data_IF_143490504403
#
_entry.id   IF_143490504403
#
_cell.length_a   1.000
_cell.length_b   1.000
_cell.length_c   1.000
_cell.angle_alpha   90.00
_cell.angle_beta   90.00
_cell.angle_gamma   90.00
#
_symmetry.space_group_name_H-M   'P 1'
#
loop_
_entity.id
_entity.type
_entity.pdbx_description
1 polymer ?
#
# COMPACT_ATOMS: atom_id res chain seq x y z
N UNK A 1 -16.72 -22.08 17.51
CA UNK A 1 -16.34 -20.87 16.96
C UNK A 1 -17.82 -20.39 17.39
N UNK A 2 -16.99 -18.41 18.46
CA UNK A 2 -18.11 -17.68 18.81
C UNK A 2 -18.69 -16.62 17.40
N UNK A 3 -19.41 -15.90 17.66
CA UNK A 3 -19.77 -14.87 16.81
C UNK A 3 -18.48 -14.04 16.33
N UNK A 4 -18.12 -13.99 17.46
CA UNK A 4 -16.67 -12.95 17.02
C UNK A 4 -15.40 -13.32 15.87
N UNK A 5 -14.95 -14.59 16.09
CA UNK A 5 -14.66 -15.74 15.60
C UNK A 5 -14.97 -15.65 13.96
N UNK A 6 -16.13 -15.44 14.10
CA UNK A 6 -16.75 -15.93 12.22
C UNK A 6 -16.53 -14.62 11.81
N UNK A 7 -16.17 -13.74 12.37
CA UNK A 7 -15.96 -12.06 11.87
C UNK A 7 -14.55 -12.01 11.07
N UNK A 8 -13.84 -12.53 11.61
CA UNK A 8 -12.60 -12.63 10.67
C UNK A 8 -12.20 -13.41 10.06
N UNK A 9 -10.79 -13.54 8.96
CA UNK A 9 -10.44 -14.15 8.03
C UNK A 9 -8.93 -14.38 8.83
N UNK A 10 -8.58 -15.35 8.53
CA UNK A 10 -6.93 -15.42 8.49
C UNK A 10 -6.11 -15.32 7.15
N UNK A 11 -5.48 -14.61 7.26
CA UNK A 11 -4.30 -14.06 6.03
C UNK A 11 -2.96 -14.57 6.13
N UNK A 12 -2.25 -15.20 5.19
CA UNK A 12 -0.82 -15.47 5.15
C UNK A 12 -0.25 -14.66 4.59
N UNK A 13 0.99 -13.40 5.45
CA UNK A 13 1.28 -12.04 5.50
C UNK A 13 2.30 -12.87 4.58
N UNK A 14 2.00 -11.19 3.44
CA UNK A 14 3.37 -11.18 2.05
C UNK A 14 4.12 -10.21 2.90
N UNK A 15 5.47 -10.73 2.31
CA UNK A 15 6.51 -10.12 3.22
C UNK A 15 7.76 -9.73 1.97
N UNK A 16 6.94 -8.12 1.27
CA UNK A 16 7.62 -8.00 0.09
C UNK A 16 9.48 -7.50 0.40
N UNK A 17 10.43 -7.09 -0.83
CA UNK A 17 11.49 -6.59 -0.36
C UNK A 17 11.20 -5.38 0.16
N UNK A 18 12.15 -4.95 1.20
CA UNK A 18 12.62 -3.59 1.78
C UNK A 18 13.37 -2.79 0.90
N UNK A 19 13.01 -1.86 0.42
CA UNK A 19 13.79 -0.46 -0.33
C UNK A 19 14.00 0.75 0.65
N UNK A 20 14.66 1.33 0.11
CA UNK A 20 15.18 2.91 0.57
C UNK A 20 14.86 3.85 -0.03
N UNK A 21 14.05 4.54 0.64
CA UNK A 21 13.39 5.48 -0.11
C UNK A 21 12.86 6.66 0.61
N UNK A 22 13.29 8.04 0.16
CA UNK A 22 12.50 9.17 0.72
C UNK A 22 11.13 9.26 0.76
N UNK A 23 10.49 9.46 2.31
CA UNK A 23 9.25 9.58 2.43
C UNK A 23 8.92 11.34 2.74
N UNK A 24 7.83 11.92 1.94
CA UNK A 24 7.75 13.77 2.27
C UNK A 24 6.52 13.31 2.98
N UNK A 25 6.30 14.04 3.87
CA UNK A 25 5.23 14.70 4.18
C UNK A 25 4.52 15.91 4.53
N UNK A 26 3.61 16.77 4.46
CA UNK A 26 3.72 18.43 4.81
C UNK A 26 4.17 18.30 6.25
N UNK A 27 4.34 19.82 6.67
CA UNK A 27 4.86 20.12 7.52
C UNK A 27 6.28 19.42 8.37
N UNK A 28 6.68 17.95 7.43
CA UNK A 28 7.80 17.26 8.29
C UNK A 28 8.99 17.44 7.50
N UNK A 29 10.64 17.32 8.25
CA UNK A 29 11.37 16.93 7.07
C UNK A 29 11.22 15.88 6.46
N UNK A 30 11.74 15.84 4.92
CA UNK A 30 12.30 14.49 4.39
C UNK A 30 13.03 13.42 5.30
N UNK A 31 12.70 12.09 5.09
CA UNK A 31 13.17 11.03 5.67
C UNK A 31 13.44 9.68 4.63
N UNK A 32 14.51 9.16 4.79
CA UNK A 32 15.39 8.65 4.42
C UNK A 32 14.57 7.09 5.39
N UNK A 33 14.03 6.37 4.35
CA UNK A 33 13.68 4.66 5.28
C UNK A 33 13.66 3.97 4.61
N UNK A 34 13.48 2.88 5.35
CA UNK A 34 13.25 1.40 4.00
C UNK A 34 11.42 1.11 4.22
N UNK A 35 10.85 1.11 3.31
CA UNK A 35 9.22 0.90 2.58
C UNK A 35 9.22 -0.08 2.06
N UNK A 36 7.99 -0.58 2.39
CA UNK A 36 7.56 -1.65 1.35
C UNK A 36 5.95 -0.74 0.49
N UNK A 37 5.94 -1.79 -0.66
CA UNK A 37 5.43 -0.75 -1.41
C UNK A 37 3.75 -2.27 -2.09
N UNK A 38 2.57 -1.50 -1.85
CA UNK A 38 1.44 -2.33 -2.23
C UNK A 38 0.77 -1.80 -3.97
N UNK A 39 1.15 -2.02 -4.80
CA UNK A 39 0.63 -1.54 -6.14
C UNK A 39 -1.02 -2.18 -6.04
N UNK A 40 -1.84 -1.41 -6.86
CA UNK A 40 -3.11 -1.30 -6.85
C UNK A 40 -3.08 -1.20 -8.23
N UNK A 41 -3.90 -1.97 -9.24
CA UNK A 41 -4.44 -1.61 -10.22
C UNK A 41 -6.29 -0.99 -10.56
N UNK A 42 -6.18 -0.49 -11.13
CA UNK A 42 -7.73 0.04 -11.65
C UNK A 42 -8.83 -0.50 -12.32
N UNK A 43 -8.99 -1.15 -12.43
CA UNK A 43 -9.99 -2.18 -13.45
C UNK A 43 -11.75 -1.52 -13.43
N UNK A 44 -12.30 -1.16 -14.32
CA UNK A 44 -13.31 -0.60 -14.53
C UNK A 44 -13.96 -1.65 -16.11
N UNK A 45 -15.07 -1.96 -15.12
CA UNK A 45 -16.05 -3.38 -16.00
C UNK A 45 -17.69 -2.42 -15.90
N UNK A 46 -17.80 -1.63 -17.07
CA UNK A 46 -19.24 -0.68 -17.17
C UNK A 46 -19.84 -1.48 -18.54
N UNK A 47 -19.27 -0.95 -19.80
CA UNK A 47 -19.30 -1.46 -21.31
C UNK A 47 -18.32 -1.83 -22.24
N UNK A 48 -16.83 -2.06 -20.89
CA UNK A 48 -15.78 -2.75 -21.73
C UNK A 48 -14.97 -2.62 -20.42
N UNK A 49 -14.12 -4.26 -20.61
CA UNK A 49 -13.47 -4.42 -19.53
C UNK A 49 -11.57 -3.57 -20.42
N UNK A 50 -11.54 -2.51 -19.30
CA UNK A 50 -9.91 -1.94 -19.40
C UNK A 50 -9.26 -1.61 -17.98
N UNK A 51 -7.98 -2.04 -18.26
CA UNK A 51 -7.33 -1.27 -16.83
C UNK A 51 -7.38 0.40 -17.20
N UNK A 52 -7.60 1.01 -16.71
CA UNK A 52 -7.44 2.56 -16.08
C UNK A 52 -6.11 2.84 -15.61
N UNK A 53 -5.22 1.78 -15.45
CA UNK A 53 -4.06 2.52 -14.04
C UNK A 53 -3.84 1.54 -12.98
N UNK A 54 -3.02 2.80 -12.66
CA UNK A 54 -2.51 2.08 -11.55
C UNK A 54 -2.45 2.92 -10.00
N UNK A 55 -1.98 2.90 -8.90
CA UNK A 55 -1.95 3.07 -7.93
C UNK A 55 -0.92 2.30 -6.86
N UNK A 56 0.21 3.01 -6.79
CA UNK A 56 1.25 2.75 -6.29
C UNK A 56 1.43 3.26 -4.81
N UNK A 57 1.27 2.26 -3.72
CA UNK A 57 1.43 2.90 -1.83
C UNK A 57 2.49 2.74 -1.21
N UNK A 58 3.37 3.55 -0.78
CA UNK A 58 4.83 3.06 0.09
C UNK A 58 3.88 3.51 1.46
N UNK A 59 4.26 2.24 2.49
CA UNK A 59 4.73 2.91 3.73
C UNK A 59 5.97 1.98 4.43
N UNK A 60 6.15 2.68 5.49
CA UNK A 60 7.51 1.74 6.39
C UNK A 60 6.77 0.75 6.48
N UNK A 61 8.51 -0.15 6.39
CA UNK A 61 8.07 -1.79 6.80
C UNK A 61 7.87 -2.40 8.04
N UNK A 62 7.44 -1.29 9.24
CA UNK A 62 7.68 -1.35 10.40
C UNK A 62 5.50 -0.87 10.78
N UNK A 63 5.31 -0.89 9.77
CA UNK A 63 3.65 0.03 10.03
C UNK A 63 2.94 -1.09 9.31
N UNK A 64 1.49 -0.97 10.11
CA UNK A 64 0.57 -2.50 9.72
C UNK A 64 -0.50 -1.86 9.17
N UNK A 65 -0.59 -0.75 9.30
CA UNK A 65 -1.46 0.17 8.38
C UNK A 65 -1.05 0.39 6.99
N UNK A 66 -1.64 -0.01 5.93
CA UNK A 66 -1.85 0.82 4.60
C UNK A 66 -2.02 1.55 3.88
N UNK A 67 -2.98 2.67 4.87
CA UNK A 67 -3.79 3.79 4.50
C UNK A 67 -3.37 4.77 4.06
N UNK A 68 -3.65 5.72 3.13
CA UNK A 68 -3.03 6.79 2.89
C UNK A 68 -3.50 8.19 3.59
N UNK A 69 -4.73 8.03 3.25
CA UNK A 69 -5.61 9.21 4.34
C UNK A 69 -6.10 8.61 5.75
N UNK A 70 -5.05 7.75 6.10
CA UNK A 70 -5.03 7.55 7.91
C UNK A 70 -3.65 7.88 8.37
N UNK A 71 -2.64 8.17 7.27
CA UNK A 71 -1.78 8.92 7.60
C UNK A 71 -0.45 7.80 7.47
N UNK A 72 -0.78 6.49 7.38
CA UNK A 72 0.03 5.53 7.18
C UNK A 72 1.19 5.42 6.08
N UNK A 73 0.46 5.50 4.88
CA UNK A 73 1.24 5.24 3.74
C UNK A 73 1.53 6.45 3.15
N UNK A 74 1.85 6.62 1.62
CA UNK A 74 1.85 7.73 0.93
C UNK A 74 1.83 7.10 -0.31
N UNK A 75 1.78 8.12 -1.37
CA UNK A 75 1.91 7.81 -2.44
C UNK A 75 3.06 7.51 -3.24
N UNK A 76 2.97 6.36 -4.91
CA UNK A 76 4.32 6.63 -5.26
C UNK A 76 3.77 6.39 -6.57
N UNK A 77 5.10 5.88 -7.40
CA UNK A 77 5.13 5.52 -9.13
C UNK A 77 5.82 4.53 -9.06
N UNK A 78 5.74 3.54 -9.61
CA UNK A 78 6.34 2.30 -10.06
C UNK A 78 7.58 2.78 -11.00
N UNK A 79 8.54 1.99 -10.45
CA UNK A 79 9.89 2.29 -11.48
C UNK A 79 10.03 0.88 -11.91
N UNK A 80 9.94 0.67 -13.02
CA UNK A 80 10.51 -0.93 -14.11
C UNK A 80 11.96 -0.60 -14.01
N UNK A 81 12.01 -2.21 -13.63
CA UNK A 81 13.62 -2.87 -13.98
C UNK A 81 13.80 -3.97 -14.92
#
# INVERSE_FOLDING_TARGET
MNDEEKAHILMEPIYPESVKNYIIRPLKPAKLIYIISELGTNDKIVLKNYNHGHLLRNKSENTDKGGVMTGAAVYDSPFLI
#
